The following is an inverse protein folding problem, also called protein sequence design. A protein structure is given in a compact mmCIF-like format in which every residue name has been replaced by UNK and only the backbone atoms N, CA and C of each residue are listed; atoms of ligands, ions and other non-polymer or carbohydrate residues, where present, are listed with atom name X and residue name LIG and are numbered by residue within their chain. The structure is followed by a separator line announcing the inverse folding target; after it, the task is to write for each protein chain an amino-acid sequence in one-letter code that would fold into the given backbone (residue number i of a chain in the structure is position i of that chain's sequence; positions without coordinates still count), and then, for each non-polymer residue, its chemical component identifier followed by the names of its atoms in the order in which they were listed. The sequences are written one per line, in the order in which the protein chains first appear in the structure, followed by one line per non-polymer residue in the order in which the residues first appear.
data_IF_582757354734
#
_entry.id   IF_582757354734
#
_cell.length_a   1.000
_cell.length_b   1.000
_cell.length_c   1.000
_cell.angle_alpha   90.00
_cell.angle_beta   90.00
_cell.angle_gamma   90.00
#
_symmetry.space_group_name_H-M   'P 1'
#
loop_
_entity.id
_entity.type
_entity.pdbx_description
1 polymer ?
#
# COMPACT_ATOMS: atom_id res chain seq x y z
N UNK A 1 -10.18 5.63 3.28
CA UNK A 1 -8.97 5.73 2.67
C UNK A 1 -7.80 5.95 4.24
N UNK A 2 -7.96 6.40 5.28
CA UNK A 2 -7.19 7.39 6.00
C UNK A 2 -6.35 5.83 6.22
N UNK A 3 -7.41 5.09 6.56
CA UNK A 3 -6.36 3.18 7.16
C UNK A 3 -5.27 3.43 5.81
N UNK A 4 -5.95 3.07 4.85
CA UNK A 4 -4.39 3.07 3.66
C UNK A 4 -3.56 3.39 3.54
N UNK A 5 -4.06 4.99 3.77
CA UNK A 5 -2.70 5.68 3.70
C UNK A 5 -1.84 5.70 5.06
N UNK A 6 -2.18 5.73 6.29
CA UNK A 6 -1.26 5.66 7.24
C UNK A 6 -0.88 3.87 7.30
N UNK A 7 -1.13 3.24 7.17
CA UNK A 7 -0.48 1.95 6.89
C UNK A 7 0.60 1.76 5.60
N UNK A 8 0.35 2.44 4.65
CA UNK A 8 1.24 2.52 3.57
C UNK A 8 2.02 3.04 4.12
N UNK A 9 2.01 4.48 4.82
CA UNK A 9 3.06 5.29 5.33
C UNK A 9 4.28 4.80 5.89
N UNK A 10 3.54 4.04 7.11
CA UNK A 10 3.84 3.19 8.31
C UNK A 10 4.80 2.72 6.73
N UNK A 11 4.08 1.18 6.24
CA UNK A 11 5.11 0.38 5.22
C UNK A 11 6.26 0.99 5.48
N UNK A 12 6.40 2.20 4.32
CA UNK A 12 7.59 2.73 4.16
C UNK A 12 8.52 3.58 4.78
N UNK A 13 8.56 4.03 5.66
CA UNK A 13 9.16 4.31 6.75
C UNK A 13 8.57 5.76 6.39
N UNK A 14 7.69 6.54 5.50
CA UNK A 14 7.54 7.83 5.07
C UNK A 14 6.60 8.71 5.90
N UNK A 15 7.01 10.02 6.07
CA UNK A 15 6.23 11.50 7.11
C UNK A 15 4.89 11.78 5.92
N UNK A 16 4.22 11.75 6.45
CA UNK A 16 2.93 13.47 5.45
C UNK A 16 3.98 14.30 4.36
N UNK A 17 4.46 14.93 4.83
CA UNK A 17 5.37 15.69 4.38
C UNK A 17 6.15 15.50 3.18
N UNK A 18 6.94 14.48 3.42
CA UNK A 18 7.53 13.18 2.47
C UNK A 18 6.62 12.76 1.49
N UNK A 19 5.16 12.72 1.61
CA UNK A 19 4.03 11.87 0.84
C UNK A 19 3.65 13.26 -0.31
N UNK A 20 3.82 14.42 0.57
CA UNK A 20 2.90 15.51 -0.17
C UNK A 20 3.54 15.72 -1.03
N UNK A 21 5.36 15.87 -0.99
CA UNK A 21 5.79 16.38 -1.51
C UNK A 21 6.21 15.55 -2.66
N UNK A 22 6.22 13.85 -2.89
CA UNK A 22 6.29 13.15 -4.17
C UNK A 22 4.81 13.37 -4.86
N UNK A 23 3.90 13.63 -3.92
CA UNK A 23 2.87 13.34 -4.92
C UNK A 23 2.66 14.72 -5.13
N UNK A 24 3.60 15.86 -4.92
CA UNK A 24 3.02 17.07 -5.32
C UNK A 24 1.76 18.05 -4.74
N UNK A 25 1.67 17.42 -3.82
CA UNK A 25 0.54 17.95 -3.07
C UNK A 25 0.71 19.16 -1.87
N UNK A 26 -0.55 19.71 -1.28
CA UNK A 26 0.22 20.01 -0.19
C UNK A 26 0.22 18.91 1.27
N UNK A 27 0.82 19.31 1.92
CA UNK A 27 0.39 18.05 3.04
C UNK A 27 -0.56 18.29 4.15
N UNK A 28 -2.01 19.77 3.93
CA UNK A 28 -2.93 20.05 4.26
C UNK A 28 -4.22 18.64 3.45
N UNK A 29 -3.60 18.77 2.29
CA UNK A 29 -4.01 17.67 1.48
C UNK A 29 -4.42 16.39 1.99
N UNK A 30 -2.91 15.97 2.30
CA UNK A 30 -2.53 14.82 3.01
C UNK A 30 -3.42 14.34 4.79
N UNK A 31 -3.04 15.37 5.82
CA UNK A 31 -3.09 15.27 6.84
C UNK A 31 -5.26 15.44 6.70
N UNK A 32 -5.83 16.13 5.92
CA UNK A 32 -7.27 16.08 5.92
C UNK A 32 -7.61 14.78 5.05
N UNK A 33 -7.01 13.80 4.24
CA UNK A 33 -7.29 12.58 3.42
C UNK A 33 -7.05 11.52 4.76
N UNK A 34 -6.25 11.63 5.92
CA UNK A 34 -6.11 10.67 7.20
C UNK A 34 -6.89 11.13 8.44
N UNK A 35 -7.77 12.28 8.33
CA UNK A 35 -8.67 12.64 9.86
C UNK A 35 -9.90 12.96 8.88
N UNK A 36 -9.97 13.36 8.06
CA UNK A 36 -11.56 13.88 7.51
C UNK A 36 -11.91 13.66 6.29
N UNK A 37 -12.40 12.27 6.37
CA UNK A 37 -12.64 11.42 5.46
C UNK A 37 -14.33 11.88 4.71
N UNK A 38 -14.94 13.08 5.12
CA UNK A 38 -16.15 13.45 4.76
C UNK A 38 -16.54 14.54 3.97
N UNK A 39 -15.52 15.39 3.61
CA UNK A 39 -15.23 16.26 2.82
C UNK A 39 -15.15 15.94 1.21
N UNK A 40 -16.41 16.14 0.26
CA UNK A 40 -16.18 16.34 -1.28
C UNK A 40 -15.23 15.29 -1.86
N UNK A 41 -15.63 14.81 -2.74
CA UNK A 41 -15.10 13.73 -3.80
C UNK A 41 -13.81 14.79 -4.27
N UNK A 42 -12.73 14.51 -3.83
CA UNK A 42 -11.35 15.22 -4.60
C UNK A 42 -10.85 14.83 -5.72
N UNK A 43 -10.50 15.53 -6.41
CA UNK A 43 -10.14 15.24 -7.74
C UNK A 43 -9.45 13.98 -7.89
N UNK A 44 -10.14 13.46 -8.83
CA UNK A 44 -9.37 12.02 -8.87
C UNK A 44 -7.84 11.95 -9.71
N UNK A 45 -7.69 13.45 -10.39
CA UNK A 45 -5.75 13.55 -10.13
C UNK A 45 -5.16 13.49 -8.79
N UNK A 46 -5.66 14.29 -8.49
CA UNK A 46 -4.62 14.80 -6.60
C UNK A 46 -4.66 13.02 -6.19
N UNK A 47 -6.20 12.16 -6.10
CA UNK A 47 -6.03 10.94 -5.42
C UNK A 47 -5.05 9.75 -6.33
N UNK A 48 -5.06 10.05 -7.55
CA UNK A 48 -3.79 9.33 -8.61
C UNK A 48 -2.71 9.49 -8.12
N UNK A 49 -2.02 10.68 -8.19
CA UNK A 49 -1.01 11.23 -7.73
C UNK A 49 -0.69 10.86 -6.17
N UNK A 50 -1.15 10.73 -5.54
CA UNK A 50 -1.06 10.09 -3.92
C UNK A 50 -1.29 8.74 -3.77
N UNK A 51 -2.03 8.03 -4.81
CA UNK A 51 -2.08 6.83 -5.12
C UNK A 51 -0.63 6.16 -5.40
N UNK A 52 0.02 6.84 -6.74
CA UNK A 52 1.20 6.65 -6.84
C UNK A 52 2.36 6.76 -6.40
N UNK A 53 1.98 7.62 -5.21
CA UNK A 53 3.26 7.96 -4.57
C UNK A 53 3.84 6.96 -3.54
N UNK A 54 2.41 6.53 -3.09
CA UNK A 54 2.38 5.55 -1.73
C UNK A 54 2.42 4.11 -2.48
N UNK A 55 3.11 3.75 -3.89
CA UNK A 55 3.44 2.60 -4.82
C UNK A 55 1.65 1.68 -4.59
N UNK A 56 0.77 2.40 -5.10
CA UNK A 56 -0.22 2.03 -5.53
C UNK A 56 -0.61 1.64 -6.99
N UNK A 57 -2.08 1.03 -7.26
CA UNK A 57 -2.92 1.97 -8.48
C UNK A 57 -2.97 3.45 -8.72
N UNK A 58 -3.04 3.26 -9.49
CA UNK A 58 -3.20 5.01 -9.84
C UNK A 58 -4.87 5.59 -9.77
N UNK A 59 -5.80 4.34 -9.08
CA UNK A 59 -6.90 4.61 -9.02
C UNK A 59 -7.57 4.06 -7.72
N UNK A 60 -6.17 3.28 -6.83
CA UNK A 60 -6.38 2.74 -6.12
C UNK A 60 -7.58 3.82 -4.55
N UNK A 61 -6.87 4.96 -4.07
CA UNK A 61 -7.59 5.83 -3.43
C UNK A 61 -9.06 6.20 -3.97
N UNK A 62 -9.54 6.34 -4.74
CA UNK A 62 -10.82 6.56 -5.73
C UNK A 62 -11.28 5.04 -5.49
N UNK A 63 -10.89 3.92 -6.02
CA UNK A 63 -12.03 2.66 -5.53
C UNK A 63 -12.28 2.51 -4.38
N UNK A 64 -11.45 2.80 -2.95
CA UNK A 64 -12.04 2.90 -1.52
C UNK A 64 -12.82 4.06 -1.50
N UNK A 65 -12.38 4.97 -2.14
CA UNK A 65 -13.36 6.46 -1.31
C UNK A 65 -14.94 6.07 -2.23
N UNK A 66 -15.04 5.29 -3.27
CA UNK A 66 -15.74 4.86 -4.19
C UNK A 66 -16.49 3.47 -3.74
N UNK A 67 -15.77 2.94 -2.80
CA UNK A 67 -15.83 1.56 -1.82
C UNK A 67 -16.36 0.49 -2.76
N UNK A 68 -15.53 0.38 -3.81
CA UNK A 68 -15.10 -0.36 -4.67
C UNK A 68 -13.63 -1.14 -4.49
N UNK A 69 -13.44 -2.29 -4.68
CA UNK A 69 -12.52 -3.03 -4.55
C UNK A 69 -11.38 -2.60 -5.31
N UNK A 70 -10.25 -2.44 -4.71
CA UNK A 70 -9.06 -1.52 -4.88
C UNK A 70 -8.09 -2.51 -5.81
N UNK A 71 -8.03 -2.00 -7.05
CA UNK A 71 -7.17 -3.06 -8.35
C UNK A 71 -5.63 -3.03 -7.72
N UNK A 72 -5.24 -4.51 -7.87
CA UNK A 72 -3.59 -4.73 -7.55
C UNK A 72 -2.62 -3.51 -8.20
N UNK A 73 -1.29 -3.35 -8.16
CA UNK A 73 -0.29 -2.24 -8.32
C UNK A 73 -0.39 -3.42 -10.52
N UNK A 74 0.12 -2.72 -10.96
CA UNK A 74 0.11 -2.82 -12.63
C UNK A 74 1.36 -3.83 -12.31
N UNK A 75 1.73 -4.86 -13.11
CA UNK A 75 3.10 -5.28 -13.03
C UNK A 75 3.73 -4.44 -14.22
N UNK A 76 4.91 -4.14 -14.19
CA UNK A 76 5.98 -3.59 -15.24
C UNK A 76 5.44 -3.93 -16.74
N UNK A 77 5.08 -3.22 -17.21
CA UNK A 77 4.87 -3.12 -18.70
C UNK A 77 5.94 -4.36 -19.60
N UNK A 78 6.87 -3.92 -19.20
CA UNK A 78 8.59 -4.68 -19.75
C UNK A 78 9.13 -5.53 -18.53
N UNK A 79 8.65 -6.10 -17.68
CA UNK A 79 9.95 -6.66 -16.52
C UNK A 79 10.86 -7.30 -17.25
N UNK A 80 12.21 -7.00 -16.73
CA UNK A 80 13.07 -7.91 -16.68
C UNK A 80 13.32 -9.74 -16.70
N UNK A 81 13.67 -10.23 -17.77
CA UNK A 81 13.52 -11.01 -18.43
C UNK A 81 13.67 -12.43 -17.14
N UNK A 82 14.22 -12.10 -15.58
CA UNK A 82 14.66 -12.39 -14.43
C UNK A 82 13.50 -12.29 -13.27
N UNK A 83 12.54 -10.96 -13.75
CA UNK A 83 11.35 -10.81 -12.57
C UNK A 83 10.68 -11.64 -12.35
N UNK A 84 10.12 -12.77 -12.97
CA UNK A 84 9.41 -13.57 -12.61
C UNK A 84 10.02 -14.92 -11.71
N UNK A 85 11.20 -15.09 -12.55
CA UNK A 85 12.20 -15.97 -11.35
C UNK A 85 12.10 -15.55 -9.92
N UNK A 86 12.91 -14.30 -9.79
CA UNK A 86 13.28 -13.42 -8.83
C UNK A 86 12.27 -13.35 -7.87
N UNK A 87 10.70 -12.70 -8.33
CA UNK A 87 9.38 -13.03 -7.56
C UNK A 87 9.28 -14.03 -7.45
N UNK A 88 9.44 -15.30 -8.26
CA UNK A 88 8.91 -16.68 -7.95
C UNK A 88 9.91 -17.24 -6.35
N UNK A 89 11.11 -17.03 -6.59
CA UNK A 89 11.97 -17.12 -5.37
C UNK A 89 11.70 -16.78 -4.05
N UNK A 90 11.40 -14.95 -3.87
CA UNK A 90 11.29 -14.17 -2.65
C UNK A 90 9.56 -14.61 -2.38
N UNK A 91 8.56 -15.59 -3.41
CA UNK A 91 7.33 -16.19 -2.81
C UNK A 91 7.49 -17.09 -2.03
N UNK A 92 8.19 -18.41 -3.11
CA UNK A 92 8.46 -19.33 -2.02
C UNK A 92 9.34 -18.71 -0.43
N UNK A 93 10.47 -17.63 -0.35
CA UNK A 93 10.85 -17.66 0.40
C UNK A 93 9.89 -17.35 1.95
N UNK A 94 9.31 -16.21 1.14
CA UNK A 94 8.20 -15.46 2.24
C UNK A 94 7.00 -16.74 2.59
N UNK A 95 6.71 -17.73 1.85
CA UNK A 95 6.09 -19.02 2.25
C UNK A 95 6.52 -20.19 3.33
N UNK A 96 7.90 -19.99 2.80
CA UNK A 96 8.76 -20.92 4.13
C UNK A 96 8.43 -19.63 5.18
N UNK A 97 9.09 -18.82 5.75
CA UNK A 97 9.09 -17.99 6.87
C UNK A 97 7.91 -18.09 7.52
N UNK A 98 6.70 -18.21 6.66
CA UNK A 98 5.54 -17.77 7.48
C UNK A 98 4.60 -19.23 7.64
N UNK A 99 5.24 -20.29 7.12
CA UNK A 99 4.86 -21.96 7.93
C UNK A 99 6.09 -21.88 8.89
N UNK A 100 7.14 -21.47 8.94
CA UNK A 100 7.81 -21.31 10.15
C UNK A 100 7.32 -20.68 11.44
N UNK A 101 6.56 -19.72 10.71
CA UNK A 101 6.37 -18.56 11.69
C UNK A 101 4.78 -19.05 12.68
N UNK A 102 4.24 -19.92 11.61
CA UNK A 102 2.98 -20.62 11.93
C UNK A 102 3.39 -21.77 12.97
N UNK A 103 4.12 -22.38 12.60
CA UNK A 103 4.78 -23.49 13.54
C UNK A 103 4.89 -23.40 14.96
N UNK A 104 6.03 -22.40 14.57
CA UNK A 104 6.48 -21.91 16.36
C UNK A 104 5.49 -21.10 17.37
N UNK A 105 4.41 -20.66 16.56
CA UNK A 105 2.95 -19.86 16.91
C UNK A 105 2.60 -21.33 17.99
N UNK A 106 2.31 -22.19 17.04
CA UNK A 106 1.84 -23.81 17.61
C UNK A 106 2.69 -24.42 18.67
N UNK A 107 3.85 -24.60 18.64
CA UNK A 107 4.59 -24.81 19.43
C UNK A 107 4.52 -24.50 20.94
N UNK A 108 4.38 -22.75 20.48
CA UNK A 108 4.17 -22.18 22.19
C UNK A 108 2.87 -21.98 22.60
N UNK A 109 1.81 -22.14 22.06
CA UNK A 109 0.48 -22.48 22.42
C UNK A 109 0.16 -23.97 23.09
N UNK A 110 1.24 -24.90 22.60
CA UNK A 110 1.15 -26.46 23.12
C UNK A 110 1.99 -26.22 24.53
N UNK A 111 2.99 -25.76 24.99
CA UNK A 111 3.66 -25.33 25.85
C UNK A 111 3.45 -24.59 27.44
N UNK A 112 2.14 -24.09 26.93
CA UNK A 112 0.84 -23.57 28.13
C UNK A 112 -0.09 -24.57 28.30
#
# INVERSE_FOLDING_TARGET
MAKVITDRLAVLGMRQRELAERAKVSQAIVRELQYDTDRRRRSARTLEAISIALGLHPTHLLDVALGSVPKPVPLPEDPPQDFFVTWAQEQARLMSLVEDLHRKVDELRRSR
#
